data_IF_918017779913
#
_entry.id   IF_918017779913
#
_cell.length_a   1.000
_cell.length_b   1.000
_cell.length_c   1.000
_cell.angle_alpha   90.00
_cell.angle_beta   90.00
_cell.angle_gamma   90.00
#
_symmetry.space_group_name_H-M   'P 1'
#
loop_
_entity.id
_entity.type
_entity.pdbx_description
1 polymer ?
#
# COMPACT_ATOMS: atom_id res chain seq x y z
N UNK A 1 -65.98 55.01 25.41
CA UNK A 1 -64.24 54.94 24.83
C UNK A 1 -63.69 53.96 25.13
N UNK A 2 -63.71 52.70 24.90
CA UNK A 2 -62.79 51.71 25.17
C UNK A 2 -61.06 51.95 24.41
N UNK A 3 -60.24 52.06 25.68
CA UNK A 3 -58.39 52.22 24.85
C UNK A 3 -58.47 50.84 24.82
N UNK A 4 -58.06 49.93 24.01
CA UNK A 4 -57.48 48.11 24.02
C UNK A 4 -55.89 48.45 24.18
N UNK A 5 -55.30 47.85 25.07
CA UNK A 5 -53.72 48.22 25.07
C UNK A 5 -53.05 47.09 24.23
N UNK A 6 -52.44 47.55 23.23
CA UNK A 6 -51.92 46.60 22.12
C UNK A 6 -50.85 45.47 23.03
N UNK A 7 -50.83 44.51 23.28
CA UNK A 7 -49.46 43.73 23.84
C UNK A 7 -48.70 43.24 22.26
N UNK A 8 -47.64 44.02 22.41
CA UNK A 8 -46.44 43.63 21.56
C UNK A 8 -46.05 41.89 22.01
N UNK A 9 -46.55 40.81 21.03
CA UNK A 9 -45.77 39.72 21.23
C UNK A 9 -44.79 39.40 20.71
N UNK A 10 -43.53 39.64 21.29
CA UNK A 10 -42.05 39.51 20.48
C UNK A 10 -41.62 37.91 20.55
N UNK A 11 -42.47 37.50 19.08
CA UNK A 11 -41.44 36.34 18.70
C UNK A 11 -40.20 35.71 18.37
N UNK A 12 -39.55 35.25 19.37
CA UNK A 12 -38.13 35.72 19.17
C UNK A 12 -37.74 34.13 18.51
N UNK A 13 -37.51 34.20 17.28
CA UNK A 13 -36.99 33.35 16.78
C UNK A 13 -35.48 32.55 16.58
N UNK A 14 -35.39 31.67 17.57
CA UNK A 14 -34.31 31.08 17.70
C UNK A 14 -34.04 30.34 16.77
N UNK A 15 -32.72 30.32 15.75
CA UNK A 15 -32.00 30.33 14.83
C UNK A 15 -30.95 28.91 15.52
N UNK A 16 -31.49 27.84 15.74
CA UNK A 16 -30.51 26.90 15.80
C UNK A 16 -29.99 26.25 14.95
N UNK A 17 -28.94 27.29 14.76
CA UNK A 17 -27.81 26.87 13.48
C UNK A 17 -26.94 25.38 14.22
N UNK A 18 -27.27 24.30 13.58
CA UNK A 18 -26.94 22.98 13.78
C UNK A 18 -25.60 22.93 12.50
N UNK A 19 -24.70 23.27 12.88
CA UNK A 19 -23.00 23.06 12.48
C UNK A 19 -23.07 21.58 11.82
N UNK A 20 -23.64 21.21 11.05
CA UNK A 20 -23.17 19.68 10.43
C UNK A 20 -22.13 19.74 10.29
N UNK A 21 -21.05 19.07 11.38
CA UNK A 21 -19.78 18.92 10.87
C UNK A 21 -19.53 17.90 10.52
N UNK A 22 -19.45 17.88 8.66
CA UNK A 22 -18.91 16.75 7.92
C UNK A 22 -17.54 16.35 8.42
N UNK A 23 -17.25 15.26 9.38
CA UNK A 23 -15.76 14.92 9.64
C UNK A 23 -15.72 14.09 8.35
N UNK A 24 -14.72 14.73 7.40
CA UNK A 24 -13.79 13.84 6.49
C UNK A 24 -13.00 12.82 7.04
N UNK A 25 -13.45 11.52 6.60
CA UNK A 25 -12.67 10.50 7.04
C UNK A 25 -10.81 10.66 6.36
N UNK A 26 -9.90 10.78 7.29
CA UNK A 26 -8.75 10.67 7.00
C UNK A 26 -8.52 9.55 5.67
N UNK A 27 -7.83 9.97 4.63
CA UNK A 27 -7.34 8.41 4.22
C UNK A 27 -6.04 7.80 4.37
N UNK A 28 -5.26 8.41 4.98
CA UNK A 28 -4.09 7.98 6.32
C UNK A 28 -4.14 8.06 7.69
N UNK A 29 -4.17 7.03 7.83
CA UNK A 29 -4.27 7.31 9.65
C UNK A 29 -3.28 6.34 10.04
N UNK A 30 -2.16 6.72 10.80
CA UNK A 30 -1.07 6.14 11.77
C UNK A 30 -1.34 5.16 12.74
N UNK A 31 -0.77 4.51 12.76
CA UNK A 31 -0.71 3.17 14.39
C UNK A 31 -0.31 3.80 15.17
N UNK A 32 -0.52 4.50 16.07
CA UNK A 32 -0.22 5.48 17.15
C UNK A 32 0.44 4.05 18.20
N UNK A 33 0.30 2.71 18.31
CA UNK A 33 0.78 2.16 18.94
C UNK A 33 2.18 1.27 19.11
N UNK A 34 2.76 1.51 17.24
CA UNK A 34 3.39 1.17 16.94
C UNK A 34 4.41 2.25 16.40
N UNK A 35 4.03 3.59 15.80
CA UNK A 35 4.90 4.79 15.53
C UNK A 35 6.04 5.13 17.01
N UNK A 36 7.27 5.64 15.95
CA UNK A 36 8.00 6.56 16.84
C UNK A 36 7.61 7.61 16.14
N UNK A 37 8.28 8.11 15.38
CA UNK A 37 8.20 9.76 14.45
C UNK A 37 7.31 9.95 13.62
N UNK A 38 6.46 8.93 12.93
CA UNK A 38 5.92 9.39 11.92
C UNK A 38 4.62 9.91 12.48
N UNK A 39 4.34 11.31 11.36
CA UNK A 39 3.41 12.34 11.47
C UNK A 39 3.03 12.36 9.97
N UNK A 40 1.63 12.83 9.80
CA UNK A 40 1.27 13.32 9.21
C UNK A 40 0.46 14.68 8.95
N UNK A 41 1.11 15.77 7.91
CA UNK A 41 0.49 17.13 7.54
C UNK A 41 0.27 17.09 6.20
N UNK A 42 -1.14 17.73 6.54
CA UNK A 42 -1.77 18.33 5.34
C UNK A 42 -1.85 19.48 4.92
N UNK A 43 -1.01 19.29 3.53
CA UNK A 43 -1.13 20.92 2.63
C UNK A 43 -1.63 20.76 1.59
N UNK A 44 -2.30 21.86 0.85
CA UNK A 44 -3.36 21.66 -0.11
C UNK A 44 -3.81 20.69 -0.46
N UNK A 45 -4.48 20.02 0.82
CA UNK A 45 -5.39 18.91 0.10
C UNK A 45 -4.63 17.48 -0.22
N UNK A 46 -3.51 17.91 0.29
CA UNK A 46 -2.48 16.22 -0.11
C UNK A 46 -1.62 15.74 1.42
N UNK A 47 -1.66 14.64 1.72
CA UNK A 47 -1.32 13.80 3.05
C UNK A 47 -0.01 13.70 2.73
N UNK A 48 0.81 14.94 3.36
CA UNK A 48 2.48 14.58 3.44
C UNK A 48 3.11 14.13 4.94
N UNK A 49 3.52 12.91 4.67
CA UNK A 49 3.87 11.80 5.51
C UNK A 49 5.81 11.95 5.77
N UNK A 50 5.41 12.32 6.94
CA UNK A 50 7.14 12.71 7.87
C UNK A 50 7.25 11.24 8.32
N UNK A 51 7.81 10.16 7.37
CA UNK A 51 8.56 9.06 7.74
C UNK A 51 9.10 9.05 8.47
N UNK A 52 8.86 7.61 9.35
CA UNK A 52 10.05 7.13 10.26
C UNK A 52 11.67 7.39 10.16
N UNK A 53 12.45 7.61 10.50
CA UNK A 53 13.87 7.39 10.23
C UNK A 53 14.08 6.11 10.08
N UNK A 54 15.10 6.04 8.74
CA UNK A 54 15.93 4.86 8.32
C UNK A 54 16.61 4.22 9.68
N UNK A 55 16.39 2.58 9.70
CA UNK A 55 17.00 1.94 10.53
C UNK A 55 18.98 2.03 10.12
N UNK A 56 19.66 1.09 10.56
CA UNK A 56 20.84 0.98 10.36
C UNK A 56 21.27 0.52 8.73
N UNK A 57 20.22 -0.47 8.37
CA UNK A 57 19.94 -0.92 6.89
C UNK A 57 19.45 -0.13 6.13
N UNK A 58 18.87 1.11 6.67
CA UNK A 58 17.93 1.91 5.43
C UNK A 58 16.86 1.91 5.41
N UNK A 59 16.12 1.02 5.90
CA UNK A 59 14.89 0.87 5.63
C UNK A 59 14.10 1.86 6.78
N UNK A 60 12.97 2.34 6.01
CA UNK A 60 12.04 3.42 7.13
C UNK A 60 10.54 2.17 6.86
N UNK A 61 10.22 2.10 8.30
CA UNK A 61 8.91 1.11 8.80
C UNK A 61 7.86 2.07 9.09
N UNK A 62 6.74 2.08 8.08
CA UNK A 62 5.75 3.27 8.81
C UNK A 62 4.62 2.01 8.71
N UNK A 63 3.95 2.03 10.21
CA UNK A 63 2.36 1.45 10.31
C UNK A 63 1.29 2.25 9.96
N UNK A 64 0.25 1.96 9.52
CA UNK A 64 -1.20 2.45 9.58
C UNK A 64 -2.05 1.62 9.77
N UNK A 65 -3.48 2.32 10.79
CA UNK A 65 -4.39 1.92 10.88
C UNK A 65 -5.04 1.83 9.53
N UNK A 66 -4.84 3.14 8.32
CA UNK A 66 -5.62 2.59 7.17
C UNK A 66 -4.14 3.45 6.48
N UNK A 67 -4.22 3.13 4.94
CA UNK A 67 -3.38 3.87 3.87
C UNK A 67 -4.26 3.78 2.89
N UNK A 68 -4.67 4.97 2.47
CA UNK A 68 -5.60 5.38 1.20
C UNK A 68 -4.68 6.23 0.51
N UNK A 69 -4.82 6.36 -0.73
CA UNK A 69 -4.23 7.60 -1.54
C UNK A 69 -5.16 8.33 -1.89
N UNK A 70 -5.69 9.50 -1.75
CA UNK A 70 -6.81 10.68 -2.51
C UNK A 70 -6.45 10.53 -4.26
N UNK A 71 -7.36 11.19 -4.49
CA UNK A 71 -7.35 11.45 -6.24
C UNK A 71 -6.26 12.77 -6.32
N UNK A 72 -6.03 13.76 -5.43
CA UNK A 72 -4.99 14.28 -4.93
C UNK A 72 -3.59 14.11 -4.64
N UNK A 73 -3.42 13.00 -4.48
CA UNK A 73 -1.95 12.12 -4.00
C UNK A 73 -1.70 12.29 -2.65
N UNK A 74 -0.75 11.88 -2.30
CA UNK A 74 0.17 11.83 -0.70
C UNK A 74 1.71 11.91 -1.40
N UNK A 75 2.09 12.18 -0.27
CA UNK A 75 4.26 12.26 -0.49
C UNK A 75 4.53 11.52 0.63
N UNK A 76 5.56 10.80 0.74
CA UNK A 76 5.90 10.31 1.81
C UNK A 76 7.74 11.37 1.44
N UNK A 77 7.94 11.66 2.69
CA UNK A 77 9.01 12.78 2.96
C UNK A 77 10.47 12.09 3.02
N UNK A 78 10.41 11.81 2.25
CA UNK A 78 12.53 11.18 2.66
C UNK A 78 13.52 12.24 2.21
N UNK A 79 13.61 13.08 3.58
CA UNK A 79 14.30 13.88 3.46
C UNK A 79 16.17 13.81 3.76
N UNK A 80 17.10 14.34 3.51
CA UNK A 80 18.28 13.65 4.12
C UNK A 80 18.71 13.19 5.55
N UNK A 81 17.91 13.56 6.77
CA UNK A 81 17.70 13.86 7.99
C UNK A 81 17.22 12.37 8.27
N UNK A 82 16.49 11.45 7.21
CA UNK A 82 15.15 10.09 7.82
C UNK A 82 15.53 9.73 6.72
N UNK A 83 16.39 10.11 5.67
CA UNK A 83 16.58 8.89 4.47
C UNK A 83 16.61 7.50 4.38
N UNK A 84 15.89 6.81 3.60
CA UNK A 84 15.42 5.31 3.43
C UNK A 84 16.11 4.99 1.96
N UNK A 85 16.70 3.58 1.56
CA UNK A 85 16.51 3.31 0.72
C UNK A 85 15.51 2.78 0.44
N UNK A 86 14.69 1.92 1.70
CA UNK A 86 13.14 1.44 1.69
C UNK A 86 12.19 1.95 2.51
N UNK A 87 11.14 2.10 1.81
CA UNK A 87 10.41 2.83 2.49
C UNK A 87 9.18 1.91 2.41
N UNK A 88 8.66 1.36 3.88
CA UNK A 88 7.76 0.46 3.83
C UNK A 88 6.25 1.00 4.28
N UNK A 89 5.55 0.39 4.01
CA UNK A 89 4.23 1.19 4.28
C UNK A 89 3.01 0.07 4.62
N UNK A 90 3.24 -0.33 5.75
CA UNK A 90 2.07 -1.31 6.50
C UNK A 90 0.79 -1.15 6.87
N UNK A 91 0.14 -1.78 6.62
CA UNK A 91 -1.33 -1.53 7.40
C UNK A 91 -1.64 -2.62 8.01
N UNK A 92 -1.86 -2.41 9.50
CA UNK A 92 -1.81 -3.03 11.09
C UNK A 92 -3.13 -3.16 11.06
N UNK A 93 -4.56 -2.52 10.36
CA UNK A 93 -5.48 -3.02 10.74
C UNK A 93 -6.44 -3.71 9.86
N UNK A 94 -7.80 -4.10 10.09
CA UNK A 94 -8.08 -4.81 8.78
C UNK A 94 -8.93 -4.24 7.98
N UNK A 95 -8.58 -2.67 7.66
CA UNK A 95 -9.05 -2.24 6.54
C UNK A 95 -7.94 -2.41 5.27
N UNK A 96 -8.99 -2.14 4.45
CA UNK A 96 -8.32 -2.21 2.84
C UNK A 96 -7.88 -1.25 2.29
N UNK A 97 -6.86 -1.17 1.54
CA UNK A 97 -5.64 0.19 0.64
C UNK A 97 -6.74 0.53 -0.17
N UNK A 98 -6.79 1.78 -0.63
CA UNK A 98 -7.17 2.30 -1.89
C UNK A 98 -6.36 3.44 -1.85
N UNK A 99 -5.93 3.32 -3.74
CA UNK A 99 -5.03 4.07 -4.44
C UNK A 99 -5.77 5.03 -5.35
N UNK A 100 -5.91 6.13 -5.54
CA UNK A 100 -6.63 6.76 -6.60
C UNK A 100 -5.73 8.18 -7.37
N UNK A 101 -4.64 7.59 -6.74
CA UNK A 101 -3.66 8.92 -7.46
C UNK A 101 -1.94 8.77 -7.19
N UNK A 102 -1.36 10.13 -7.19
CA UNK A 102 0.32 9.71 -7.31
C UNK A 102 0.56 9.30 -5.81
N UNK A 103 1.26 8.46 -5.52
CA UNK A 103 2.01 8.26 -4.21
C UNK A 103 3.64 8.62 -4.71
N UNK A 104 3.81 10.52 -4.30
CA UNK A 104 4.98 10.13 -4.46
C UNK A 104 6.10 10.24 -3.28
N UNK A 105 7.98 9.87 -3.15
CA UNK A 105 8.72 10.18 -2.85
C UNK A 105 9.03 11.10 -2.80
N UNK A 106 9.43 12.13 -2.18
CA UNK A 106 10.08 13.85 -2.10
C UNK A 106 11.65 13.49 -1.74
N UNK A 107 12.49 14.11 -2.01
CA UNK A 107 13.95 13.73 -1.57
C UNK A 107 14.68 12.70 -2.14
N UNK A 108 15.46 11.88 -1.19
CA UNK A 108 15.77 10.75 -1.84
C UNK A 108 15.59 9.74 -2.05
N UNK A 109 15.12 9.34 -3.36
CA UNK A 109 14.97 7.74 -4.32
C UNK A 109 15.05 6.75 -3.28
N UNK A 110 14.07 6.26 -3.48
CA UNK A 110 13.66 4.96 -2.40
C UNK A 110 13.02 3.94 -3.18
N UNK A 111 13.13 2.63 -2.96
CA UNK A 111 11.86 1.56 -2.86
C UNK A 111 10.88 1.64 -2.12
N UNK A 112 9.61 1.47 -2.81
CA UNK A 112 8.55 1.72 -1.86
C UNK A 112 8.15 0.60 -1.78
N UNK A 113 7.84 -0.16 -0.65
CA UNK A 113 6.34 -1.35 -0.41
C UNK A 113 4.93 -0.92 0.40
N UNK A 114 4.36 -1.39 -0.63
CA UNK A 114 2.86 -1.16 0.27
C UNK A 114 2.22 -2.49 0.64
N UNK A 115 2.32 -2.53 1.84
CA UNK A 115 1.68 -3.96 3.02
C UNK A 115 0.46 -3.89 3.23
N UNK A 116 -0.24 -4.17 2.60
CA UNK A 116 -1.81 -4.43 3.42
C UNK A 116 -2.19 -6.05 2.95
N UNK A 117 -2.04 -7.14 4.15
CA UNK A 117 -2.89 -8.11 4.40
C UNK A 117 -4.35 -8.35 3.96
N UNK A 118 -4.83 -7.43 3.66
CA UNK A 118 -6.28 -7.57 3.59
C UNK A 118 -6.90 -7.29 1.85
N UNK A 119 -5.58 -6.39 1.69
CA UNK A 119 -5.96 -6.04 0.13
C UNK A 119 -5.66 -4.75 -0.52
N UNK A 120 -5.31 -4.42 -1.70
CA UNK A 120 -5.14 -3.31 -2.07
C UNK A 120 -5.38 -2.89 -3.80
N UNK A 121 -5.98 -1.64 -3.55
CA UNK A 121 -7.10 -1.64 -5.07
C UNK A 121 -6.48 -0.27 -5.21
N UNK A 122 -5.66 -0.72 -6.58
CA UNK A 122 -5.25 0.52 -6.94
C UNK A 122 -6.08 0.95 -8.31
N UNK A 123 -7.02 2.65 -8.19
CA UNK A 123 -7.63 3.10 -9.30
C UNK A 123 -7.01 4.27 -10.23
N UNK A 124 -6.83 4.04 -11.07
CA UNK A 124 -5.39 5.02 -11.79
C UNK A 124 -4.52 5.64 -10.58
N UNK A 125 -3.64 4.79 -9.93
CA UNK A 125 -2.70 5.01 -9.00
C UNK A 125 -1.37 5.03 -10.08
N UNK A 126 -0.51 5.13 -9.46
CA UNK A 126 0.73 6.04 -10.20
C UNK A 126 1.87 6.50 -8.85
N UNK A 127 3.19 6.21 -9.62
CA UNK A 127 3.93 6.54 -8.48
C UNK A 127 5.00 7.49 -8.72
N UNK A 128 5.87 8.00 -8.04
CA UNK A 128 7.04 9.03 -8.70
C UNK A 128 8.21 9.20 -7.36
N UNK A 129 8.96 9.44 -7.80
CA UNK A 129 10.54 9.21 -7.05
C UNK A 129 10.76 8.35 -6.38
N UNK A 130 10.67 7.11 -6.89
CA UNK A 130 10.92 5.92 -6.96
C UNK A 130 11.19 4.58 -8.20
N UNK A 131 11.88 4.02 -7.98
CA UNK A 131 12.40 2.99 -9.35
C UNK A 131 12.13 2.13 -9.26
N UNK A 132 11.73 1.27 -7.98
CA UNK A 132 10.87 0.24 -7.63
C UNK A 132 9.55 0.32 -6.70
N UNK A 133 8.69 -0.46 -7.02
CA UNK A 133 7.55 -0.03 -6.42
C UNK A 133 6.53 -1.81 -6.16
N UNK A 134 6.54 -1.84 -4.95
CA UNK A 134 6.01 -3.45 -4.36
C UNK A 134 4.59 -3.17 -3.90
N UNK A 135 3.80 -3.90 -4.06
CA UNK A 135 2.28 -4.14 -3.66
C UNK A 135 2.40 -5.33 -3.29
N UNK A 136 2.31 -5.45 -1.77
CA UNK A 136 2.13 -6.92 -1.29
C UNK A 136 0.73 -7.13 -0.30
N UNK A 137 0.51 -7.77 -0.29
CA UNK A 137 -0.97 -8.49 0.29
C UNK A 137 -0.69 -9.32 1.19
N UNK A 138 0.00 -8.54 2.12
CA UNK A 138 1.16 -9.32 3.04
C UNK A 138 1.66 -8.62 4.41
N UNK A 139 2.07 -9.26 5.05
CA UNK A 139 3.32 -8.32 5.91
C UNK A 139 4.86 -8.27 5.88
N UNK A 140 5.27 -7.41 6.64
CA UNK A 140 7.01 -7.18 5.72
C UNK A 140 7.59 -7.74 7.32
N UNK A 141 8.57 -8.62 7.20
CA UNK A 141 9.28 -9.32 7.90
C UNK A 141 10.86 -8.73 7.77
N UNK A 142 11.45 -8.42 8.68
CA UNK A 142 13.11 -7.71 8.29
C UNK A 142 14.08 -8.74 9.18
N UNK A 143 15.04 -9.34 8.60
CA UNK A 143 15.63 -10.20 8.78
C UNK A 143 17.03 -9.14 9.62
N UNK A 144 17.08 -9.33 10.74
CA UNK A 144 17.84 -8.66 11.71
C UNK A 144 19.03 -9.81 12.00
N UNK A 145 19.99 -9.56 12.66
CA UNK A 145 21.04 -10.11 13.05
C UNK A 145 20.26 -11.19 14.37
N UNK A 146 19.44 -10.91 15.08
CA UNK A 146 19.09 -11.59 16.35
C UNK A 146 18.02 -12.46 15.25
N UNK A 147 17.53 -12.08 14.40
CA UNK A 147 16.32 -13.09 13.65
C UNK A 147 16.64 -14.06 13.04
N UNK A 148 18.11 -13.73 12.31
CA UNK A 148 19.17 -14.82 10.87
C UNK A 148 18.83 -16.19 12.14
N UNK A 149 19.39 -16.54 13.11
CA UNK A 149 19.63 -17.94 13.87
C UNK A 149 18.27 -18.34 13.87
N UNK A 150 16.67 -17.81 13.89
CA UNK A 150 15.63 -18.53 13.91
C UNK A 150 15.12 -18.77 12.64
N UNK A 151 15.28 -18.10 11.46
CA UNK A 151 15.20 -18.13 10.45
C UNK A 151 15.97 -19.71 9.79
N UNK A 152 17.31 -19.50 9.87
CA UNK A 152 18.46 -20.95 9.88
C UNK A 152 17.27 -22.45 10.16
N UNK A 153 17.40 -21.94 11.39
CA UNK A 153 16.80 -23.22 12.19
C UNK A 153 15.41 -23.67 11.65
N UNK A 154 14.71 -23.06 10.81
CA UNK A 154 13.72 -23.43 10.24
C UNK A 154 13.61 -23.77 8.44
N UNK A 155 14.54 -24.24 8.17
CA UNK A 155 14.92 -24.31 6.51
C UNK A 155 14.78 -22.86 5.95
N UNK A 156 15.31 -22.14 6.15
CA UNK A 156 15.85 -20.28 5.41
C UNK A 156 17.34 -20.30 5.41
N UNK A 157 18.06 -21.53 5.19
CA UNK A 157 19.64 -21.42 5.33
C UNK A 157 20.36 -20.13 4.47
N UNK A 158 19.54 -20.11 3.45
CA UNK A 158 20.21 -19.09 2.89
C UNK A 158 19.73 -17.45 2.54
N UNK A 159 19.04 -17.52 3.77
CA UNK A 159 18.83 -16.14 4.60
C UNK A 159 19.58 -15.36 4.88
N UNK A 160 19.97 -13.69 4.83
CA UNK A 160 20.80 -13.07 5.42
C UNK A 160 20.37 -11.59 6.10
N UNK A 161 21.33 -11.48 7.22
CA UNK A 161 20.74 -9.65 7.47
C UNK A 161 20.17 -8.94 6.52
N UNK A 162 19.77 -7.83 6.87
CA UNK A 162 19.77 -6.82 5.70
C UNK A 162 18.21 -7.56 4.99
N UNK A 163 18.03 -8.84 4.79
CA UNK A 163 16.87 -9.39 3.90
C UNK A 163 15.61 -8.92 4.16
N UNK A 164 14.53 -8.89 3.32
CA UNK A 164 13.18 -8.82 3.84
C UNK A 164 12.22 -10.00 3.01
N UNK A 165 11.44 -10.44 3.80
CA UNK A 165 10.77 -11.60 4.23
C UNK A 165 9.60 -11.05 4.34
N UNK A 166 8.52 -11.40 2.55
CA UNK A 166 7.37 -11.11 2.20
C UNK A 166 6.29 -12.33 2.25
N UNK A 167 5.73 -13.08 2.93
CA UNK A 167 4.38 -13.85 2.94
C UNK A 167 3.18 -13.21 2.45
N UNK A 168 2.77 -14.13 1.60
CA UNK A 168 1.64 -13.60 0.89
C UNK A 168 0.35 -14.20 2.22
N UNK A 169 -0.65 -13.08 2.01
CA UNK A 169 -1.85 -12.98 3.17
C UNK A 169 -2.97 -13.57 2.15
N UNK A 170 -4.09 -13.12 2.67
CA UNK A 170 -5.87 -13.06 2.31
C UNK A 170 -6.20 -12.00 0.95
N UNK A 171 -5.39 -10.75 0.90
CA UNK A 171 -5.63 -10.07 0.33
C UNK A 171 -5.46 -9.75 -1.22
N UNK A 172 -6.53 -9.37 -1.82
CA UNK A 172 -6.24 -9.15 -3.46
C UNK A 172 -5.48 -7.83 -3.56
N UNK A 173 -4.67 -7.89 -4.96
CA UNK A 173 -4.59 -6.29 -5.11
C UNK A 173 -5.10 -6.82 -6.51
N UNK A 174 -6.15 -5.48 -7.12
CA UNK A 174 -7.05 -4.98 -7.46
C UNK A 174 -6.13 -3.98 -8.69
N UNK A 175 -6.51 -3.96 -9.98
CA UNK A 175 -6.34 -2.99 -10.75
C UNK A 175 -7.33 -2.20 -11.52
N UNK A 176 -7.94 -1.23 -11.53
CA UNK A 176 -9.05 -0.25 -12.23
C UNK A 176 -8.50 0.94 -12.93
N UNK A 177 -8.90 1.23 -14.41
CA UNK A 177 -8.35 2.49 -14.70
C UNK A 177 -7.40 2.24 -15.29
N UNK A 178 -6.52 3.63 -15.58
CA UNK A 178 -5.62 3.43 -16.14
C UNK A 178 -4.27 3.50 -15.29
N UNK A 179 -3.41 2.77 -15.15
CA UNK A 179 -2.52 2.85 -14.18
C UNK A 179 -1.02 2.88 -14.61
N UNK A 180 -0.21 4.37 -14.59
CA UNK A 180 0.96 4.37 -15.11
C UNK A 180 2.22 4.18 -13.87
N UNK A 181 2.50 3.07 -14.04
CA UNK A 181 3.14 2.89 -12.62
C UNK A 181 4.66 3.75 -12.64
N UNK A 182 5.37 3.72 -13.69
CA UNK A 182 6.33 4.64 -14.72
C UNK A 182 6.97 4.74 -16.28
N UNK A 183 7.22 5.21 -15.91
CA UNK A 183 8.17 5.76 -17.65
C UNK A 183 9.21 5.46 -18.01
N UNK A 184 10.42 5.43 -16.76
CA UNK A 184 11.71 5.08 -16.99
C UNK A 184 12.24 3.98 -17.34
N UNK A 185 13.57 3.87 -18.17
CA UNK A 185 14.07 2.57 -18.43
C UNK A 185 14.41 1.74 -17.51
N UNK A 186 13.63 2.16 -15.97
CA UNK A 186 14.56 1.04 -14.92
C UNK A 186 13.08 0.80 -13.90
N UNK A 187 11.83 1.49 -14.35
CA UNK A 187 11.12 1.36 -13.80
C UNK A 187 10.43 -0.02 -12.96
N UNK A 188 10.24 -0.79 -11.67
CA UNK A 188 9.70 -1.95 -11.68
C UNK A 188 8.61 -2.12 -10.89
N UNK A 189 7.94 -2.93 -11.31
CA UNK A 189 6.65 -3.21 -10.54
C UNK A 189 6.63 -4.23 -10.02
N UNK A 190 6.44 -5.06 -8.51
CA UNK A 190 6.63 -6.00 -7.94
C UNK A 190 5.30 -6.57 -7.52
N UNK A 191 4.21 -7.20 -7.60
CA UNK A 191 3.10 -7.72 -7.03
C UNK A 191 3.29 -8.97 -6.55
N UNK A 192 3.17 -8.89 -5.10
CA UNK A 192 2.80 -10.15 -4.14
C UNK A 192 1.72 -10.57 -3.45
N UNK A 193 0.77 -11.17 -4.22
CA UNK A 193 -0.33 -11.36 -3.37
C UNK A 193 -0.88 -13.19 -3.71
N UNK A 194 -1.64 -13.38 -3.20
CA UNK A 194 -1.94 -14.96 -3.68
C UNK A 194 -3.54 -14.51 -4.95
N UNK A 195 -3.61 -13.30 -5.01
CA UNK A 195 -4.79 -13.16 -6.23
C UNK A 195 -4.57 -11.85 -6.60
N UNK A 196 -4.67 -11.29 -8.23
CA UNK A 196 -4.27 -10.02 -8.89
C UNK A 196 -5.31 -10.20 -9.93
N UNK A 197 -5.93 -9.24 -9.83
CA UNK A 197 -7.10 -8.44 -10.48
C UNK A 197 -7.31 -7.40 -11.21
N UNK A 198 -6.87 -7.37 -13.00
CA UNK A 198 -6.89 -6.60 -14.07
C UNK A 198 -8.66 -6.37 -13.92
N UNK A 199 -9.56 -5.42 -13.39
CA UNK A 199 -10.78 -5.15 -14.11
C UNK A 199 -10.60 -4.59 -15.77
N UNK A 200 -12.18 -5.15 -15.91
CA UNK A 200 -12.57 -4.50 -17.15
C UNK A 200 -11.94 -2.82 -17.52
N UNK A 201 -11.32 -3.12 -18.74
CA UNK A 201 -11.35 -1.97 -19.65
C UNK A 201 -10.19 -1.06 -18.98
N UNK A 202 -9.30 -1.82 -18.25
CA UNK A 202 -8.25 -1.42 -16.95
C UNK A 202 -6.79 -1.55 -18.17
N UNK A 203 -6.05 -0.58 -17.94
CA UNK A 203 -4.44 -0.85 -18.27
C UNK A 203 -3.97 -0.34 -17.00
N UNK A 204 -2.46 -1.40 -17.01
CA UNK A 204 -1.24 -1.49 -16.18
C UNK A 204 0.06 -0.89 -17.20
N UNK A 205 0.54 -0.04 -17.04
CA UNK A 205 2.02 0.06 -17.73
C UNK A 205 3.31 0.20 -16.64
N UNK A 206 4.12 -0.43 -16.59
CA UNK A 206 5.83 -0.34 -16.39
C UNK A 206 6.48 -0.63 -17.32
N UNK A 207 7.71 -0.36 -17.03
CA UNK A 207 8.82 -0.88 -17.83
C UNK A 207 9.30 -2.59 -17.28
N UNK A 208 9.51 -2.74 -16.30
CA UNK A 208 9.63 -4.28 -15.86
C UNK A 208 8.23 -4.49 -14.87
N UNK A 209 7.34 -5.75 -14.92
CA UNK A 209 6.40 -6.48 -14.28
C UNK A 209 6.60 -7.66 -13.37
N UNK A 210 7.16 -8.11 -12.31
CA UNK A 210 7.33 -9.22 -11.91
C UNK A 210 5.98 -9.08 -10.88
N UNK A 211 5.06 -10.72 -11.05
CA UNK A 211 3.83 -11.30 -10.34
C UNK A 211 4.54 -12.27 -9.81
N UNK A 212 4.01 -12.02 -8.31
CA UNK A 212 4.04 -13.79 -7.98
C UNK A 212 2.59 -14.15 -7.12
N UNK A 213 2.29 -14.99 -7.74
CA UNK A 213 0.93 -15.33 -6.99
C UNK A 213 1.05 -16.90 -6.17
N UNK A 214 0.04 -16.76 -5.39
CA UNK A 214 0.02 -18.19 -4.32
C UNK A 214 -0.13 -17.84 -2.87
N UNK A 215 0.37 -19.40 -2.46
CA UNK A 215 1.22 -19.24 -0.65
C UNK A 215 2.87 -19.26 -0.74
N UNK A 216 3.10 -17.81 -0.71
CA UNK A 216 4.49 -17.61 -0.96
C UNK A 216 5.03 -17.10 0.13
N UNK A 217 6.40 -17.30 0.41
CA UNK A 217 6.96 -16.14 1.01
C UNK A 217 8.35 -16.32 0.31
N UNK A 218 8.30 -14.63 -0.11
CA UNK A 218 9.14 -13.84 -1.17
C UNK A 218 10.14 -13.42 -0.38
N UNK A 219 11.26 -13.69 -0.81
CA UNK A 219 12.68 -12.91 -0.19
C UNK A 219 13.08 -11.52 -0.73
N UNK A 220 13.15 -10.53 -0.53
CA UNK A 220 13.73 -9.58 -0.98
C UNK A 220 15.69 -9.94 -0.73
N UNK A 221 16.55 -10.09 -1.25
CA UNK A 221 17.76 -9.90 -1.15
C UNK A 221 18.38 -8.60 -1.12
N UNK A 222 19.49 -8.20 -0.57
CA UNK A 222 20.12 -6.80 -0.30
C UNK A 222 20.85 -6.29 -1.64
N UNK A 223 20.45 -6.95 -2.95
CA UNK A 223 20.83 -6.72 -4.27
C UNK A 223 19.39 -6.39 -4.90
N UNK A 224 18.13 -6.18 -3.92
CA UNK A 224 16.84 -5.99 -4.58
C UNK A 224 16.04 -7.09 -5.70
N UNK A 225 16.95 -8.60 -5.57
CA UNK A 225 16.65 -9.84 -6.22
C UNK A 225 15.12 -10.00 -5.52
N UNK A 226 14.32 -10.81 -5.88
CA UNK A 226 13.04 -11.96 -5.68
C UNK A 226 13.52 -12.43 -5.60
N UNK A 227 12.74 -14.06 -4.76
CA UNK A 227 13.43 -15.18 -4.75
C UNK A 227 11.90 -16.02 -3.89
N UNK A 228 11.65 -17.09 -4.38
CA UNK A 228 10.30 -17.81 -3.80
C UNK A 228 11.57 -18.54 -2.80
N UNK A 229 11.40 -18.40 -1.77
CA UNK A 229 12.16 -19.56 -0.55
C UNK A 229 11.52 -20.36 -0.06
N UNK A 230 9.73 -20.47 0.18
CA UNK A 230 9.03 -21.17 0.90
C UNK A 230 7.82 -21.09 0.87
N UNK A 231 6.57 -21.48 1.47
CA UNK A 231 5.32 -21.45 1.22
C UNK A 231 4.91 -21.02 2.79
N UNK A 232 3.60 -19.96 2.20
CA UNK A 232 3.02 -19.47 3.13
C UNK A 232 2.02 -19.85 3.47
N UNK A 233 0.87 -19.61 4.84
CA UNK A 233 0.00 -20.45 5.39
C UNK A 233 -1.11 -19.44 5.44
N UNK A 234 -2.11 -19.60 4.57
CA UNK A 234 -3.67 -18.82 4.84
C UNK A 234 -3.84 -18.54 6.21
N UNK A 235 -4.64 -17.39 6.42
CA UNK A 235 -5.36 -17.37 7.58
C UNK A 235 -7.08 -17.91 7.36
N UNK A 236 -7.62 -18.28 5.59
CA UNK A 236 -8.60 -18.90 5.43
C UNK A 236 -8.54 -20.01 5.07
N UNK A 237 -9.10 -21.03 5.03
CA UNK A 237 -9.22 -22.68 4.50
C UNK A 237 -8.93 -22.82 3.26
N UNK A 238 -9.81 -21.39 2.31
CA UNK A 238 -9.73 -21.62 1.13
C UNK A 238 -9.62 -20.41 0.34
N UNK A 239 -8.33 -19.98 0.50
CA UNK A 239 -7.88 -18.50 -0.52
C UNK A 239 -8.05 -18.62 -1.73
N UNK A 240 -8.25 -17.74 -2.51
CA UNK A 240 -8.64 -17.10 -3.76
C UNK A 240 -6.85 -17.16 -4.04
N UNK A 241 -6.84 -17.74 -4.95
CA UNK A 241 -5.47 -17.94 -5.60
C UNK A 241 -5.87 -17.38 -7.48
N UNK A 242 -5.31 -16.71 -7.92
CA UNK A 242 -4.73 -16.78 -9.12
C UNK A 242 -4.97 -15.39 -9.75
N UNK A 243 -4.49 -15.38 -11.40
CA UNK A 243 -4.29 -14.13 -12.04
C UNK A 243 -5.44 -14.07 -13.16
N UNK A 244 -6.48 -12.57 -12.55
CA UNK A 244 -7.41 -12.75 -13.43
C UNK A 244 -7.55 -11.24 -14.39
N UNK A 245 -7.77 -11.20 -15.55
CA UNK A 245 -7.65 -10.41 -16.54
C UNK A 245 -8.96 -10.11 -17.25
N UNK A 246 -9.50 -9.02 -16.69
CA UNK A 246 -10.46 -8.76 -17.03
C UNK A 246 -10.99 -8.39 -18.95
N UNK A 247 -12.14 -7.96 -19.14
CA UNK A 247 -12.70 -7.76 -20.86
C UNK A 247 -12.03 -6.49 -21.21
N UNK A 248 -11.06 -6.39 -22.44
CA UNK A 248 -10.15 -5.48 -23.00
C UNK A 248 -9.06 -4.99 -22.19
N UNK A 249 -9.01 -5.57 -20.87
CA UNK A 249 -7.38 -5.20 -20.00
C UNK A 249 -6.43 -5.22 -20.54
N UNK A 250 -5.40 -4.86 -20.61
CA UNK A 250 -4.31 -4.45 -20.78
C UNK A 250 -2.97 -4.50 -19.90
N UNK A 251 -1.68 -4.91 -20.02
CA UNK A 251 -0.66 -4.95 -19.35
C UNK A 251 0.23 -4.89 -20.84
N UNK A 252 1.40 -3.66 -20.13
CA UNK A 252 2.04 -2.73 -21.27
C UNK A 252 3.20 -3.04 -20.55
N UNK A 253 3.97 -3.68 -20.78
CA UNK A 253 5.51 -3.37 -20.36
C UNK A 253 6.50 -4.52 -21.41
N UNK A 254 8.24 -3.86 -20.97
CA UNK A 254 9.13 -4.39 -21.48
C UNK A 254 9.64 -5.72 -21.26
N UNK A 255 9.10 -5.94 -20.25
CA UNK A 255 9.15 -7.51 -19.60
C UNK A 255 8.20 -7.91 -18.36
N UNK A 256 7.53 -9.20 -18.55
CA UNK A 256 6.70 -8.92 -17.78
C UNK A 256 7.17 -10.87 -17.56
N UNK A 257 6.91 -10.93 -16.14
CA UNK A 257 7.32 -12.11 -15.54
C UNK A 257 6.09 -12.46 -13.97
N UNK A 258 5.24 -13.52 -14.89
CA UNK A 258 4.67 -14.02 -13.50
C UNK A 258 4.94 -15.65 -13.42
N UNK A 259 4.81 -15.56 -12.08
CA UNK A 259 5.30 -17.32 -11.30
C UNK A 259 3.28 -17.21 -10.54
N UNK A 260 3.27 -18.23 -10.95
CA UNK A 260 2.56 -19.04 -10.62
C UNK A 260 2.31 -20.43 -9.28
N UNK A 261 2.24 -20.55 -8.40
CA UNK A 261 3.04 -21.21 -7.51
C UNK A 261 1.63 -22.65 -6.68
N UNK A 262 0.55 -21.94 -6.64
CA UNK A 262 -0.10 -23.30 -6.54
C UNK A 262 -1.05 -23.85 -7.47
N UNK A 263 -1.63 -24.69 -7.46
CA UNK A 263 -2.19 -26.02 -8.40
C UNK A 263 -3.54 -25.58 -8.83
N UNK A 264 -4.20 -24.53 -8.43
CA UNK A 264 -5.19 -23.82 -9.12
C UNK A 264 -5.23 -22.55 -9.95
N UNK A 265 -4.21 -22.17 -10.10
CA UNK A 265 -4.00 -20.79 -11.05
C UNK A 265 -4.10 -21.05 -12.62
N UNK A 266 -5.63 -20.78 -12.70
CA UNK A 266 -5.69 -20.10 -14.07
C UNK A 266 -7.53 -20.42 -14.37
N UNK A 267 -8.35 -19.53 -13.46
CA UNK A 267 -9.27 -18.96 -13.76
C UNK A 267 -9.92 -18.46 -15.24
N UNK A 268 -10.69 -18.87 -16.57
CA UNK A 268 -11.12 -17.48 -17.01
C UNK A 268 -12.70 -17.35 -16.53
N UNK A 269 -12.72 -15.93 -16.40
CA UNK A 269 -14.05 -15.46 -16.31
C UNK A 269 -14.81 -14.53 -17.62
#
# INVERSE_FOLDING_TARGET
MKRNKLHCIALSVISIFYSFHVTASQNIIVDNSKKRELSIEIKDEIEHINIEKADENGISHNYYKKFNVSTKGAVLENTNEVAAKIIVNEVTSEKKSLLKGELAVNGQPAELIIANPNGIKCRSCWFSGSTTQRLLTGKVFYIDKSALNRFKNVGFDKVEAGELLLPTENGDIVFKGINHVHSSEEGRLDLISRHVMMMDNSSLSANTIYVVIGDNIVRVSNQNKLSIIGKSIPSTAMPITGLAIGKNAAIQAKYTNIILTDNKSINNF
#
